data_IF_216477130254
#
_entry.id   IF_216477130254
#
_cell.length_a   1.000
_cell.length_b   1.000
_cell.length_c   1.000
_cell.angle_alpha   90.00
_cell.angle_beta   90.00
_cell.angle_gamma   90.00
#
_symmetry.space_group_name_H-M   'P 1'
#
loop_
_entity.id
_entity.type
_entity.pdbx_description
1 polymer ?
#
# COMPACT_ATOMS: atom_id res chain seq x y z
N UNK A 1 -16.79 12.66 19.54
CA UNK A 1 -15.48 11.64 20.37
C UNK A 1 -15.76 10.77 20.00
N UNK A 2 -16.84 9.87 20.07
CA UNK A 2 -16.83 8.17 19.01
C UNK A 2 -16.67 8.22 18.13
N UNK A 3 -16.87 9.17 17.04
CA UNK A 3 -16.10 9.00 15.53
C UNK A 3 -15.56 8.83 15.26
N UNK A 4 -14.19 9.81 16.23
CA UNK A 4 -12.88 10.24 16.08
C UNK A 4 -12.53 8.61 16.31
N UNK A 5 -12.66 8.31 17.82
CA UNK A 5 -12.22 6.23 17.93
C UNK A 5 -12.30 5.71 16.99
N UNK A 6 -13.84 5.38 16.39
CA UNK A 6 -14.13 4.58 15.59
C UNK A 6 -13.00 4.66 14.37
N UNK A 7 -12.99 5.67 14.03
CA UNK A 7 -11.73 6.38 12.92
C UNK A 7 -10.81 5.50 13.00
N UNK A 8 -9.96 6.13 14.68
CA UNK A 8 -8.91 5.49 15.04
C UNK A 8 -8.62 4.31 15.28
N UNK A 9 -9.49 3.21 15.21
CA UNK A 9 -9.73 2.22 15.13
C UNK A 9 -9.95 1.42 13.88
N UNK A 10 -10.26 1.90 13.15
CA UNK A 10 -10.22 1.64 11.54
C UNK A 10 -9.19 1.63 10.87
N UNK A 11 -8.22 2.72 11.20
CA UNK A 11 -7.07 2.79 10.62
C UNK A 11 -5.69 1.89 11.73
N UNK A 12 -6.31 1.69 12.46
CA UNK A 12 -5.16 0.54 13.64
C UNK A 12 -5.26 -0.82 13.01
N UNK A 13 -6.83 -0.97 12.19
CA UNK A 13 -7.14 -2.14 11.83
C UNK A 13 -6.53 -2.59 10.59
N UNK A 14 -6.48 -0.97 9.37
CA UNK A 14 -5.97 -1.61 8.24
C UNK A 14 -4.72 -1.71 8.82
N UNK A 15 -3.72 -1.19 9.50
CA UNK A 15 -2.30 -0.81 9.51
C UNK A 15 -2.08 -2.61 9.91
N UNK A 16 -2.90 -3.08 11.16
CA UNK A 16 -2.58 -4.34 11.28
C UNK A 16 -2.91 -5.81 10.56
N UNK A 17 -3.79 -5.35 9.52
CA UNK A 17 -4.32 -6.41 8.47
C UNK A 17 -3.60 -6.46 7.78
N UNK A 18 -2.61 -5.67 7.18
CA UNK A 18 -1.70 -5.30 6.17
C UNK A 18 -0.47 -5.88 6.53
N UNK A 19 -0.38 -6.20 7.84
CA UNK A 19 1.17 -6.47 8.80
C UNK A 19 0.81 -8.07 8.74
N UNK A 20 -0.28 -8.19 9.38
CA UNK A 20 -1.33 -9.90 9.79
C UNK A 20 -0.79 -10.70 8.06
N UNK A 21 -1.06 -10.15 6.96
CA UNK A 21 -1.44 -10.65 5.40
C UNK A 21 0.47 -10.98 5.16
N UNK A 22 0.98 -9.71 5.31
CA UNK A 22 2.23 -10.16 5.18
C UNK A 22 3.21 -10.93 5.63
N UNK A 23 2.97 -11.04 6.98
CA UNK A 23 3.81 -11.91 7.61
C UNK A 23 3.33 -12.99 7.50
N UNK A 24 1.89 -13.83 7.45
CA UNK A 24 1.43 -14.95 6.83
C UNK A 24 2.12 -15.04 5.63
N UNK A 25 1.95 -14.29 4.71
CA UNK A 25 2.07 -14.80 3.29
C UNK A 25 3.75 -15.10 3.63
N UNK A 26 4.83 -14.17 4.37
CA UNK A 26 6.24 -14.72 4.09
C UNK A 26 6.64 -16.01 5.37
N UNK A 27 5.51 -16.71 5.80
CA UNK A 27 5.69 -17.57 6.75
C UNK A 27 5.08 -18.97 5.62
N UNK A 28 4.28 -19.02 4.90
CA UNK A 28 3.52 -19.70 3.65
C UNK A 28 4.42 -19.74 2.76
N UNK A 29 4.67 -19.18 1.93
CA UNK A 29 5.70 -19.05 0.71
C UNK A 29 7.26 -17.87 0.43
N UNK A 30 7.31 -18.21 1.71
CA UNK A 30 8.55 -16.73 1.78
C UNK A 30 10.07 -17.57 1.38
N UNK A 31 10.25 -18.97 1.48
CA UNK A 31 11.25 -19.72 0.27
C UNK A 31 11.56 -19.65 -1.34
N UNK A 32 10.22 -20.07 -1.33
CA UNK A 32 9.52 -19.82 -2.77
C UNK A 32 9.48 -18.89 -3.81
N UNK A 33 9.19 -17.49 -2.59
CA UNK A 33 9.26 -16.18 -3.40
C UNK A 33 10.58 -15.98 -3.21
N UNK A 34 11.42 -15.91 -2.38
CA UNK A 34 12.42 -15.88 -2.52
C UNK A 34 13.39 -16.50 -3.95
N UNK A 35 13.24 -18.03 -4.00
CA UNK A 35 13.30 -19.05 -5.29
C UNK A 35 13.19 -18.27 -6.38
N UNK A 36 11.60 -17.43 -6.57
CA UNK A 36 11.67 -17.02 -7.96
C UNK A 36 11.82 -15.78 -7.85
N UNK A 37 12.36 -14.91 -7.41
CA UNK A 37 12.91 -13.88 -7.36
C UNK A 37 14.58 -13.93 -7.96
N UNK A 38 15.22 -15.01 -7.08
CA UNK A 38 16.83 -15.75 -7.61
C UNK A 38 16.80 -16.10 -9.25
N UNK A 39 15.31 -17.01 -9.28
CA UNK A 39 15.56 -17.41 -10.62
C UNK A 39 15.36 -16.53 -12.00
N UNK A 40 14.40 -15.33 -11.43
CA UNK A 40 14.23 -14.40 -12.67
C UNK A 40 14.87 -13.39 -13.03
N UNK A 41 15.95 -13.37 -12.31
CA UNK A 41 16.89 -12.43 -12.67
C UNK A 41 17.92 -12.52 -14.14
N UNK A 42 18.13 -13.34 -15.08
CA UNK A 42 18.89 -13.85 -16.08
C UNK A 42 18.29 -12.59 -17.44
N UNK A 43 16.60 -11.67 -16.95
CA UNK A 43 16.08 -10.94 -17.90
C UNK A 43 15.98 -9.64 -17.14
N UNK A 44 15.70 -8.91 -17.13
CA UNK A 44 15.13 -7.25 -16.35
C UNK A 44 13.60 -7.86 -16.55
N UNK A 45 13.04 -7.77 -17.84
CA UNK A 45 11.73 -8.01 -17.78
C UNK A 45 11.08 -9.43 -16.48
N UNK A 46 11.39 -10.13 -16.79
CA UNK A 46 11.19 -11.43 -15.70
C UNK A 46 11.20 -11.17 -14.19
N UNK A 47 12.43 -10.54 -14.29
CA UNK A 47 12.85 -9.90 -12.68
C UNK A 47 11.45 -9.12 -12.54
N UNK A 48 11.60 -7.70 -13.25
CA UNK A 48 10.21 -6.99 -13.33
C UNK A 48 8.70 -7.48 -12.90
N UNK A 49 8.53 -8.67 -13.64
CA UNK A 49 7.51 -9.09 -13.13
C UNK A 49 7.11 -10.44 -11.98
N UNK A 50 8.77 -10.95 -11.73
CA UNK A 50 8.74 -11.62 -10.05
C UNK A 50 8.75 -10.97 -9.24
N UNK A 51 8.99 -9.30 -9.46
CA UNK A 51 9.00 -8.32 -8.42
C UNK A 51 7.76 -7.59 -8.21
N UNK A 52 6.80 -7.64 -9.35
CA UNK A 52 4.98 -7.37 -9.33
C UNK A 52 4.73 -8.67 -8.53
N UNK A 53 4.75 -9.97 -8.76
CA UNK A 53 3.89 -11.14 -8.43
C UNK A 53 4.61 -11.48 -6.73
N UNK A 54 5.58 -11.15 -6.48
CA UNK A 54 6.14 -11.37 -5.15
C UNK A 54 5.67 -10.15 -4.33
N UNK A 55 5.46 -9.01 -4.69
CA UNK A 55 4.99 -7.79 -4.23
C UNK A 55 3.57 -8.02 -3.79
N UNK A 56 2.48 -8.08 -5.11
CA UNK A 56 1.85 -8.46 -4.85
C UNK A 56 0.77 -9.63 -3.86
N UNK A 57 1.71 -10.82 -3.61
CA UNK A 57 1.49 -11.53 -2.59
C UNK A 57 1.92 -11.05 -0.87
N UNK A 58 2.97 -10.83 -1.30
CA UNK A 58 3.55 -9.94 0.37
C UNK A 58 2.72 -8.81 0.49
N UNK A 59 2.47 -7.93 -0.49
CA UNK A 59 1.67 -6.67 -0.21
C UNK A 59 2.72 -5.47 0.49
N UNK A 60 3.84 -5.66 0.06
CA UNK A 60 5.06 -5.06 0.98
C UNK A 60 6.19 -4.90 -0.08
N UNK A 61 6.21 -3.51 -1.11
CA UNK A 61 7.54 -3.35 -1.67
C UNK A 61 8.54 -3.18 -0.73
N UNK A 62 8.19 -2.54 0.63
CA UNK A 62 9.54 -2.58 1.44
C UNK A 62 10.46 -3.94 1.66
N UNK A 63 9.31 -4.92 1.80
CA UNK A 63 9.89 -6.21 2.13
C UNK A 63 10.02 -6.63 0.86
N UNK A 64 10.09 -6.75 -0.33
CA UNK A 64 10.57 -7.12 -1.58
C UNK A 64 12.16 -6.34 -1.75
N UNK A 65 11.94 -5.23 -1.49
CA UNK A 65 13.24 -4.36 -1.48
C UNK A 65 14.44 -5.26 -0.50
N UNK A 66 14.32 -5.71 0.68
CA UNK A 66 15.30 -5.98 1.72
C UNK A 66 15.50 -7.15 1.19
N UNK A 67 14.52 -7.98 0.34
CA UNK A 67 15.15 -9.26 0.16
C UNK A 67 16.06 -9.07 -1.33
N UNK A 68 15.50 -8.20 -2.23
CA UNK A 68 16.25 -7.64 -3.50
C UNK A 68 17.47 -7.46 -2.90
N UNK A 69 17.84 -6.59 -2.00
CA UNK A 69 19.26 -5.91 -1.76
C UNK A 69 20.12 -7.15 -0.72
N UNK A 70 19.55 -8.01 -0.18
CA UNK A 70 20.29 -8.92 0.70
C UNK A 70 20.60 -9.91 -0.40
N UNK A 71 20.18 -9.84 -1.71
CA UNK A 71 20.74 -10.93 -2.76
C UNK A 71 21.82 -10.39 -3.84
N UNK A 72 21.54 -9.29 -3.73
CA UNK A 72 22.47 -7.86 -4.56
C UNK A 72 24.01 -8.17 -3.52
N UNK A 73 24.13 -7.70 -1.99
CA UNK A 73 24.71 -7.96 -1.16
C UNK A 73 25.93 -9.30 -0.88
N UNK A 74 24.83 -10.33 -1.16
CA UNK A 74 25.51 -11.63 -1.35
C UNK A 74 26.09 -11.89 -2.95
N UNK A 75 25.77 -10.94 -3.46
CA UNK A 75 26.11 -11.21 -5.18
C UNK A 75 25.45 -12.69 -6.33
N UNK A 76 24.50 -12.73 -5.18
CA UNK A 76 23.59 -13.93 -6.15
C UNK A 76 22.85 -13.12 -7.21
N UNK A 77 22.35 -11.90 -7.36
CA UNK A 77 21.89 -11.18 -8.15
C UNK A 77 22.65 -9.82 -8.87
N UNK A 78 22.43 -9.51 -10.01
CA UNK A 78 23.16 -7.95 -10.29
C UNK A 78 22.27 -7.00 -9.81
N UNK A 79 22.89 -5.99 -9.31
CA UNK A 79 21.89 -4.59 -8.89
C UNK A 79 21.11 -3.78 -9.53
N UNK A 80 21.26 -4.19 -11.26
CA UNK A 80 20.62 -3.92 -12.35
C UNK A 80 19.30 -5.10 -12.31
N UNK A 81 18.93 -5.84 -11.60
CA UNK A 81 18.49 -7.35 -11.72
C UNK A 81 17.35 -6.42 -10.37
N UNK A 82 18.20 -6.67 -9.45
CA UNK A 82 17.29 -6.01 -8.16
C UNK A 82 16.86 -4.56 -8.39
N UNK A 83 17.76 -3.78 -9.40
CA UNK A 83 16.49 -2.75 -9.42
C UNK A 83 15.18 -2.90 -10.18
N UNK A 84 15.28 -3.83 -11.31
CA UNK A 84 14.14 -4.14 -12.54
C UNK A 84 13.13 -4.96 -11.48
N UNK A 85 13.30 -5.41 -10.31
CA UNK A 85 12.85 -6.65 -9.42
C UNK A 85 11.83 -5.36 -8.68
N UNK A 86 12.52 -4.04 -8.10
CA UNK A 86 11.87 -2.85 -7.28
C UNK A 86 10.79 -2.06 -8.47
N UNK A 87 11.31 -1.81 -9.36
CA UNK A 87 10.13 -1.30 -10.58
C UNK A 87 8.77 -2.18 -10.78
N UNK A 88 9.05 -3.36 -10.69
CA UNK A 88 7.89 -4.52 -10.52
C UNK A 88 6.84 -4.62 -9.26
N UNK A 89 7.52 -4.80 -8.38
CA UNK A 89 7.73 -4.20 -6.65
C UNK A 89 6.63 -3.04 -6.50
N UNK A 90 6.79 -1.81 -7.33
CA UNK A 90 6.28 -0.90 -7.21
C UNK A 90 4.79 -0.86 -7.86
N UNK A 91 4.78 -1.45 -8.89
CA UNK A 91 3.71 -1.59 -9.91
C UNK A 91 2.81 -2.67 -8.59
N UNK A 92 3.55 -3.99 -8.30
CA UNK A 92 2.53 -4.66 -7.34
C UNK A 92 1.83 -3.99 -6.43
N UNK A 93 2.57 -2.87 -5.44
CA UNK A 93 1.47 -2.30 -4.42
C UNK A 93 0.64 -1.71 -4.86
N UNK A 94 0.93 -0.87 -6.25
CA UNK A 94 0.05 -0.26 -7.15
C UNK A 94 -1.29 -0.86 -7.74
N UNK A 95 -0.99 -2.14 -8.07
CA UNK A 95 -2.29 -3.23 -8.30
C UNK A 95 -2.88 -3.56 -7.32
N UNK A 96 -2.26 -4.11 -6.16
CA UNK A 96 -2.67 -4.58 -5.25
C UNK A 96 -3.96 -3.29 -4.56
N UNK A 97 -3.83 -1.80 -4.69
CA UNK A 97 -4.28 -0.66 -4.31
C UNK A 97 -5.50 -0.52 -5.04
N UNK A 98 -5.16 -0.90 -6.59
CA UNK A 98 -6.43 -1.27 -6.82
C UNK A 98 -7.75 -2.58 -6.58
N UNK A 99 -6.86 -3.67 -6.52
CA UNK A 99 -8.08 -4.57 -6.30
C UNK A 99 -8.38 -4.40 -4.62
N UNK A 100 -8.26 -3.47 -3.85
CA UNK A 100 -8.62 -3.43 -2.81
C UNK A 100 -9.64 -1.78 -2.95
N UNK A 101 -9.69 -1.51 -4.03
CA UNK A 101 -10.71 -0.27 -4.46
C UNK A 101 -12.03 -0.88 -4.78
N UNK A 102 -11.84 -1.94 -5.04
CA UNK A 102 -13.64 -2.84 -5.22
C UNK A 102 -14.02 -3.24 -4.18
N UNK A 103 -15.41 -3.38 -4.34
CA UNK A 103 -16.26 -3.28 -3.01
C UNK A 103 -16.37 -4.74 -2.52
N UNK A 104 -15.43 -4.82 -1.83
CA UNK A 104 -15.38 -6.54 -1.41
C UNK A 104 -15.72 -6.75 0.12
N UNK A 105 -16.20 -6.02 0.46
CA UNK A 105 -16.77 -6.16 1.76
C UNK A 105 -18.09 -7.21 2.56
N UNK A 106 -18.76 -8.12 1.07
CA UNK A 106 -19.53 -9.07 1.29
C UNK A 106 -18.20 -10.22 1.94
N UNK A 107 -16.85 -10.15 1.31
CA UNK A 107 -16.14 -11.17 1.32
C UNK A 107 -15.33 -10.81 2.96
N UNK A 108 -15.38 -9.86 3.55
CA UNK A 108 -14.86 -9.97 4.67
C UNK A 108 -15.25 -10.56 6.07
N UNK A 109 -16.49 -11.01 6.19
CA UNK A 109 -17.26 -11.96 6.99
C UNK A 109 -16.50 -12.85 7.39
N UNK A 110 -16.46 -13.13 5.57
CA UNK A 110 -16.07 -14.77 5.15
C UNK A 110 -14.65 -15.08 5.84
N UNK A 111 -13.95 -14.38 5.09
CA UNK A 111 -12.32 -14.27 5.22
C UNK A 111 -11.91 -14.51 6.70
N UNK A 112 -12.72 -13.65 8.07
CA UNK A 112 -12.30 -13.89 9.05
C UNK A 112 -12.60 -15.32 9.99
N UNK A 113 -14.16 -15.08 9.16
CA UNK A 113 -14.55 -16.68 9.87
C UNK A 113 -13.80 -18.14 9.43
N UNK A 114 -13.77 -18.38 8.28
CA UNK A 114 -13.01 -19.47 7.81
C UNK A 114 -11.29 -19.26 8.30
N UNK A 115 -11.05 -17.67 8.24
CA UNK A 115 -9.68 -17.32 8.59
C UNK A 115 -9.39 -17.89 10.27
N UNK A 116 -10.22 -17.35 10.85
CA UNK A 116 -10.52 -17.86 12.43
C UNK A 116 -10.09 -19.15 12.89
N UNK A 117 -11.22 -20.19 12.02
CA UNK A 117 -11.07 -21.47 12.46
C UNK A 117 -9.81 -22.00 11.66
N UNK A 118 -9.47 -21.74 10.86
CA UNK A 118 -8.11 -22.80 10.33
C UNK A 118 -7.26 -21.85 11.14
N UNK A 119 -7.21 -20.82 11.30
CA UNK A 119 -5.92 -19.95 12.49
C UNK A 119 -6.11 -21.28 13.47
N UNK A 120 -6.91 -21.36 14.31
CA UNK A 120 -7.42 -21.75 16.02
C UNK A 120 -7.19 -23.18 15.49
N UNK A 121 -7.53 -24.14 14.80
CA UNK A 121 -7.68 -25.48 14.68
C UNK A 121 -6.25 -25.85 14.05
N UNK A 122 -5.68 -25.57 13.15
CA UNK A 122 -3.92 -25.90 12.64
C UNK A 122 -3.46 -25.21 13.11
N UNK A 123 -2.85 -24.08 14.10
CA UNK A 123 -1.88 -23.07 14.50
C UNK A 123 -0.83 -23.54 13.73
N UNK A 124 0.06 -24.84 13.86
CA UNK A 124 1.00 -25.16 13.48
C UNK A 124 1.82 -25.48 12.00
N UNK A 125 0.21 -25.58 11.00
CA UNK A 125 0.30 -26.26 9.97
C UNK A 125 0.48 -24.97 8.68
N UNK A 126 0.21 -25.27 7.54
CA UNK A 126 0.02 -24.47 6.54
C UNK A 126 -0.56 -23.70 6.17
N UNK A 127 -1.95 -24.47 7.27
CA UNK A 127 -3.10 -24.41 6.58
C UNK A 127 -3.88 -23.44 8.15
N UNK A 128 -3.00 -23.22 9.01
CA UNK A 128 -3.37 -22.41 10.16
C UNK A 128 -2.43 -20.69 9.84
N UNK A 129 -1.15 -20.90 8.96
CA UNK A 129 -0.67 -19.87 8.13
C UNK A 129 -1.50 -19.30 7.24
N UNK A 130 -2.18 -20.04 6.54
CA UNK A 130 -3.16 -19.33 5.33
C UNK A 130 -4.25 -18.64 6.32
N UNK A 131 -4.96 -19.48 7.19
CA UNK A 131 -5.78 -19.02 7.87
C UNK A 131 -5.27 -17.69 8.08
N UNK A 132 -4.34 -17.12 9.14
CA UNK A 132 -3.49 -16.13 9.37
C UNK A 132 -3.65 -15.04 8.45
N UNK A 133 -3.42 -15.50 6.89
CA UNK A 133 -3.65 -14.32 5.76
C UNK A 133 -5.02 -13.98 5.28
N UNK A 134 -5.90 -15.15 5.49
CA UNK A 134 -7.44 -15.06 5.34
C UNK A 134 -7.73 -13.82 6.27
N UNK A 135 -7.52 -14.00 7.97
CA UNK A 135 -7.94 -12.92 8.72
C UNK A 135 -7.51 -11.63 8.24
N UNK A 136 -5.96 -11.29 7.77
CA UNK A 136 -6.12 -10.03 7.66
C UNK A 136 -6.02 -9.56 6.31
N UNK A 137 -6.35 -10.49 5.22
CA UNK A 137 -7.39 -9.95 4.17
C UNK A 137 -8.61 -9.36 4.22
N UNK A 138 -9.47 -10.16 5.42
CA UNK A 138 -11.00 -9.79 5.71
C UNK A 138 -10.43 -8.64 6.43
N UNK A 139 -9.73 -8.46 7.81
CA UNK A 139 -9.28 -7.24 8.20
C UNK A 139 -9.05 -5.93 7.92
N UNK A 140 -8.50 -5.78 6.20
CA UNK A 140 -8.31 -5.13 5.63
C UNK A 140 -9.78 -4.43 5.47
N UNK A 141 -10.42 -5.42 4.63
CA UNK A 141 -11.74 -4.93 4.02
C UNK A 141 -12.60 -4.39 4.98
N UNK A 142 -12.93 -5.05 6.28
CA UNK A 142 -13.33 -4.66 7.37
C UNK A 142 -13.11 -3.15 7.42
N UNK A 143 -11.83 -3.45 7.73
CA UNK A 143 -11.35 -1.44 8.32
C UNK A 143 -11.83 -0.32 7.52
N UNK A 144 -11.40 -0.81 6.20
CA UNK A 144 -12.27 -0.02 4.82
C UNK A 144 -13.62 0.45 4.57
N UNK A 145 -14.50 -0.64 5.44
CA UNK A 145 -16.02 -0.29 5.50
C UNK A 145 -15.87 0.70 7.06
N UNK A 146 -15.11 0.60 7.70
CA UNK A 146 -15.27 1.55 9.31
C UNK A 146 -14.85 2.38 8.80
N UNK A 147 -13.89 2.89 7.78
CA UNK A 147 -13.37 4.04 7.87
C UNK A 147 -14.39 4.79 6.99
N UNK A 148 -14.75 4.50 5.73
CA UNK A 148 -16.33 5.00 4.99
C UNK A 148 -17.39 5.49 6.56
N UNK A 149 -17.71 4.61 7.22
CA UNK A 149 -18.83 4.41 7.73
C UNK A 149 -18.51 5.39 9.39
N UNK A 150 -17.00 5.75 9.96
CA UNK A 150 -17.17 6.54 10.27
C UNK A 150 -16.68 7.90 10.20
N UNK A 151 -16.44 7.89 8.97
CA UNK A 151 -16.06 9.14 8.33
C UNK A 151 -17.70 10.26 7.46
N UNK A 152 -18.36 9.14 6.81
CA UNK A 152 -19.76 9.80 6.88
C UNK A 152 -20.58 10.73 7.78
N UNK A 153 -20.56 10.85 9.02
CA UNK A 153 -21.45 12.05 9.75
C UNK A 153 -19.88 12.98 9.76
N UNK A 154 -18.73 13.17 9.28
CA UNK A 154 -17.95 13.98 9.74
C UNK A 154 -17.88 14.97 8.51
N UNK A 155 -18.28 14.64 7.07
CA UNK A 155 -18.50 15.18 5.91
C UNK A 155 -19.53 16.08 5.67
N UNK A 156 -20.69 15.50 6.99
CA UNK A 156 -21.87 16.32 7.05
C UNK A 156 -21.71 17.79 7.60
N UNK A 157 -20.77 17.89 8.80
CA UNK A 157 -20.54 18.55 9.70
C UNK A 157 -19.97 19.96 9.06
N UNK A 158 -20.52 20.97 9.23
CA UNK A 158 -20.20 22.77 8.47
C UNK A 158 -18.78 22.88 9.20
N UNK A 159 -18.39 22.31 10.07
CA UNK A 159 -17.29 23.15 10.77
C UNK A 159 -15.86 21.97 9.97
N UNK A 160 -16.47 20.45 9.54
CA UNK A 160 -15.41 19.77 8.61
C UNK A 160 -15.10 20.62 7.67
N UNK A 161 -16.21 20.98 6.66
CA UNK A 161 -16.09 21.41 5.48
C UNK A 161 -15.55 22.57 5.42
N UNK A 162 -15.90 23.62 6.33
CA UNK A 162 -14.61 24.74 6.87
C UNK A 162 -14.09 24.93 6.75
N UNK A 163 -12.93 23.69 7.53
CA UNK A 163 -11.46 23.40 7.43
C UNK A 163 -11.33 22.92 6.56
N UNK A 164 -11.86 21.65 5.85
CA UNK A 164 -11.08 21.58 4.39
C UNK A 164 -11.09 22.47 3.37
N UNK A 165 -12.07 23.19 3.64
CA UNK A 165 -11.80 24.34 2.57
C UNK A 165 -10.94 25.49 2.44
N UNK A 166 -10.19 25.60 4.13
CA UNK A 166 -9.54 26.21 4.43
C UNK A 166 -8.26 25.75 4.82
N UNK A 167 -7.53 24.30 4.36
CA UNK A 167 -7.02 23.41 3.96
C UNK A 167 -5.88 24.27 3.40
N UNK A 168 -4.04 24.57 3.24
CA UNK A 168 -3.58 25.09 2.01
C UNK A 168 -3.47 23.89 1.20
N UNK A 169 -3.10 24.57 -0.07
CA UNK A 169 -3.59 23.22 -1.15
C UNK A 169 -1.60 23.62 -1.44
N UNK A 170 -0.95 22.67 -0.30
CA UNK A 170 0.74 22.82 -0.13
C UNK A 170 0.48 21.23 -0.59
N UNK A 171 0.95 21.02 -2.21
CA UNK A 171 1.35 19.22 -2.16
C UNK A 171 2.31 19.05 -1.86
N UNK A 172 3.24 19.75 -1.39
CA UNK A 172 4.72 19.32 -0.90
C UNK A 172 4.38 18.84 1.22
N UNK A 173 3.69 19.27 1.14
CA UNK A 173 3.32 19.19 2.60
C UNK A 173 2.50 17.78 2.73
N UNK A 174 1.69 17.82 2.12
CA UNK A 174 0.82 16.36 1.73
C UNK A 174 1.82 15.27 1.30
N UNK A 175 2.87 15.34 0.78
CA UNK A 175 3.86 14.69 0.33
C UNK A 175 4.45 14.23 1.81
N UNK A 176 5.56 15.42 1.75
CA UNK A 176 6.17 15.23 3.65
C UNK A 176 4.76 14.20 4.33
N UNK A 177 3.51 14.82 4.48
CA UNK A 177 2.76 14.17 6.15
C UNK A 177 2.68 12.30 5.41
N UNK A 178 2.37 12.13 3.65
CA UNK A 178 2.49 10.84 3.11
C UNK A 178 3.23 9.96 3.63
N UNK A 179 4.27 10.33 4.04
CA UNK A 179 6.52 9.99 3.39
C UNK A 179 5.76 9.88 5.37
N UNK A 180 5.69 10.56 5.80
CA UNK A 180 5.86 10.56 7.96
C UNK A 180 4.93 9.38 7.91
N UNK A 181 3.88 9.21 7.41
CA UNK A 181 2.84 8.25 7.65
C UNK A 181 3.58 6.88 7.58
N UNK A 182 3.67 6.92 5.98
CA UNK A 182 4.24 5.24 5.62
C UNK A 182 5.40 5.24 6.53
N UNK A 183 6.36 6.10 7.20
CA UNK A 183 7.12 5.29 7.56
C UNK A 183 6.84 5.22 9.06
N UNK A 184 5.81 5.55 9.43
CA UNK A 184 5.41 4.75 11.07
C UNK A 184 4.37 4.09 11.04
N UNK A 185 3.64 3.53 10.11
CA UNK A 185 2.99 2.46 9.80
C UNK A 185 3.39 1.41 9.09
N UNK A 186 4.96 1.33 8.65
CA UNK A 186 5.41 0.78 7.98
C UNK A 186 4.84 0.01 6.68
N UNK A 187 3.90 0.57 6.31
CA UNK A 187 3.07 0.18 5.11
C UNK A 187 2.31 1.19 3.72
N UNK A 188 3.12 1.32 2.80
CA UNK A 188 3.00 2.33 2.10
C UNK A 188 1.35 2.03 1.82
N UNK A 189 0.86 0.96 1.37
CA UNK A 189 0.03 0.02 0.89
C UNK A 189 -1.27 0.49 1.98
N UNK A 190 -1.51 0.25 3.44
CA UNK A 190 -2.10 0.82 4.42
C UNK A 190 -2.06 2.57 4.03
N UNK A 191 -1.31 3.45 4.03
CA UNK A 191 -1.35 4.61 3.60
C UNK A 191 -2.21 5.19 2.23
N UNK A 192 -2.01 4.35 1.71
CA UNK A 192 -2.74 4.66 0.07
C UNK A 192 -4.24 4.38 0.29
N UNK A 193 -4.54 3.19 0.80
CA UNK A 193 -5.80 2.44 1.00
C UNK A 193 -6.53 3.77 2.17
N UNK A 194 -6.23 4.12 3.34
CA UNK A 194 -6.36 5.12 4.07
C UNK A 194 -6.96 6.19 3.49
N UNK A 195 -5.75 6.70 2.24
CA UNK A 195 -6.08 7.84 1.21
C UNK A 195 -6.98 7.81 0.64
N UNK A 196 -7.39 6.49 0.07
CA UNK A 196 -8.47 6.22 -1.38
C UNK A 196 -9.66 6.38 -0.37
N UNK A 197 -10.02 6.05 0.58
CA UNK A 197 -11.04 5.48 2.03
C UNK A 197 -11.53 7.13 2.33
N UNK A 198 -10.41 7.79 2.19
CA UNK A 198 -11.02 8.99 2.87
C UNK A 198 -11.52 10.09 1.89
N UNK A 199 -10.63 9.98 0.51
CA UNK A 199 -11.02 10.56 -0.81
C UNK A 199 -12.69 10.29 -1.25
N UNK A 200 -12.91 8.97 -0.84
CA UNK A 200 -14.06 8.36 -1.68
C UNK A 200 -15.27 8.73 -0.50
N UNK A 201 -15.00 9.05 0.48
CA UNK A 201 -15.84 9.46 1.58
C UNK A 201 -16.19 10.86 1.80
N UNK A 202 -15.65 11.81 1.11
CA UNK A 202 -15.17 13.37 0.75
C UNK A 202 -14.95 13.81 1.59
N UNK A 203 -13.98 13.42 2.63
CA UNK A 203 -13.19 14.02 3.75
C UNK A 203 -12.09 14.83 2.65
N UNK A 204 -11.07 13.72 2.05
CA UNK A 204 -9.94 14.59 0.97
C UNK A 204 -10.68 14.97 0.08
N UNK A 205 -9.93 16.35 -0.75
CA UNK A 205 -9.69 16.59 -1.59
C UNK A 205 -9.18 16.03 -2.38
N UNK A 206 -8.72 15.89 -3.85
CA UNK A 206 -8.51 15.15 -4.68
C UNK A 206 -6.88 15.31 -5.05
N UNK A 207 -6.54 16.72 -4.59
CA UNK A 207 -5.39 17.21 -4.60
C UNK A 207 -4.84 16.83 -3.19
N UNK A 208 -5.06 16.58 -2.14
CA UNK A 208 -4.94 16.42 -0.77
C UNK A 208 -3.86 15.12 -0.73
N UNK A 209 -5.13 13.59 -1.44
CA UNK A 209 -5.81 12.51 -1.86
C UNK A 209 -3.81 12.23 -2.81
N UNK A 210 -3.88 12.85 -3.92
CA UNK A 210 -2.50 12.67 -4.71
C UNK A 210 -1.65 13.06 -3.86
N UNK A 211 -1.38 14.04 -3.30
CA UNK A 211 -0.27 14.14 -2.13
C UNK A 211 0.55 13.52 -1.49
N UNK A 212 -0.44 13.01 -0.87
CA UNK A 212 -0.27 11.76 0.40
C UNK A 212 0.25 10.64 -0.70
N UNK A 213 -0.33 9.85 -1.66
CA UNK A 213 -0.06 9.13 -1.82
C UNK A 213 1.13 9.06 -2.80
N UNK A 214 1.45 9.84 -3.56
CA UNK A 214 3.24 10.21 -3.14
C UNK A 214 3.95 10.11 -2.54
N UNK A 215 3.69 11.00 -1.24
CA UNK A 215 4.35 10.71 0.02
C UNK A 215 4.36 9.31 0.37
N UNK A 216 3.62 8.58 0.10
CA UNK A 216 3.73 7.11 0.53
C UNK A 216 4.36 6.44 0.26
N UNK A 217 4.27 6.56 -1.21
CA UNK A 217 5.66 5.80 -2.64
C UNK A 217 6.74 6.35 -1.95
N UNK A 218 7.33 7.74 -1.70
CA UNK A 218 8.73 8.02 -1.29
C UNK A 218 9.05 7.40 0.00
N UNK A 219 7.65 7.46 0.95
CA UNK A 219 7.94 6.95 2.37
C UNK A 219 8.16 5.73 2.57
N UNK A 220 8.08 4.84 1.39
CA UNK A 220 8.47 3.73 1.51
C UNK A 220 9.65 3.03 0.73
N UNK A 221 10.42 4.04 -0.11
CA UNK A 221 11.89 4.24 -0.44
C UNK A 221 12.50 4.51 0.56
N UNK A 222 12.16 5.73 1.50
CA UNK A 222 13.22 5.97 2.68
C UNK A 222 12.83 5.13 3.90
N UNK A 223 11.77 4.22 3.75
CA UNK A 223 11.64 3.15 5.11
C UNK A 223 12.71 2.28 4.50
N UNK A 224 12.80 2.12 3.39
CA UNK A 224 13.92 0.68 3.03
C UNK A 224 15.49 1.14 2.94
N UNK A 225 15.06 2.70 2.48
CA UNK A 225 17.36 3.00 2.50
C UNK A 225 17.67 3.01 4.15
N UNK A 226 16.54 3.64 5.52
CA UNK A 226 16.79 3.13 6.33
C UNK A 226 16.84 2.06 6.99
N UNK A 227 15.95 1.44 6.65
CA UNK A 227 16.12 -0.59 6.71
C UNK A 227 17.32 -0.75 6.52
N UNK A 228 18.24 -0.71 5.69
CA UNK A 228 19.26 -0.59 5.31
C UNK A 228 20.80 -0.19 5.33
N UNK A 229 20.42 0.76 6.19
CA UNK A 229 21.35 1.72 6.22
C UNK A 229 22.66 1.61 7.21
N UNK A 230 23.03 0.68 7.83
CA UNK A 230 23.48 -0.41 8.63
C UNK A 230 24.45 -1.76 7.99
N UNK A 231 24.03 -1.82 6.32
CA UNK A 231 24.61 -2.96 5.92
C UNK A 231 25.64 -2.61 4.95
N UNK A 232 26.33 -3.19 4.55
CA UNK A 232 27.57 -3.07 3.40
C UNK A 232 26.50 -2.37 2.23
N UNK A 233 27.94 -1.94 1.75
CA UNK A 233 27.72 -0.70 0.37
C UNK A 233 26.87 -1.45 -0.72
N UNK A 234 27.10 -2.47 -1.27
CA UNK A 234 25.89 -3.63 -2.34
C UNK A 234 24.53 -3.67 -2.08
N UNK A 235 24.64 -3.80 -0.56
CA UNK A 235 22.83 -4.28 -0.19
C UNK A 235 22.39 -2.46 -0.54
N UNK A 236 23.19 -1.82 -0.09
CA UNK A 236 22.33 -0.45 -0.04
C UNK A 236 21.94 -0.14 -1.43
N UNK A 237 22.34 -0.44 -2.61
CA UNK A 237 22.18 0.29 -4.29
C UNK A 237 21.32 -0.05 -4.49
N UNK A 238 20.32 -0.90 -4.01
CA UNK A 238 19.09 -1.33 -4.23
C UNK A 238 17.94 -0.36 -3.62
N UNK A 239 17.66 -0.34 -2.73
CA UNK A 239 17.51 0.75 -1.79
C UNK A 239 17.15 1.93 -2.13
N UNK A 240 18.62 2.87 -2.61
CA UNK A 240 19.16 3.74 -2.77
C UNK A 240 18.40 4.24 -4.45
N UNK A 241 19.15 3.26 -5.19
CA UNK A 241 18.36 3.04 -6.39
C UNK A 241 16.69 3.42 -6.80
N UNK A 242 16.12 2.70 -5.65
CA UNK A 242 14.82 2.58 -5.69
C UNK A 242 14.05 4.00 -4.97
N UNK A 243 14.95 4.67 -4.55
CA UNK A 243 14.62 6.02 -3.79
C UNK A 243 14.72 6.96 -4.76
N UNK A 244 16.02 7.33 -5.20
CA UNK A 244 15.75 7.95 -6.61
C UNK A 244 14.56 7.89 -7.70
N UNK A 245 14.71 6.88 -7.85
CA UNK A 245 13.42 6.39 -9.21
C UNK A 245 12.00 6.76 -8.46
N UNK A 246 11.93 6.76 -7.68
CA UNK A 246 10.67 7.32 -7.03
C UNK A 246 10.94 8.24 -6.52
N UNK A 247 11.70 9.24 -6.19
CA UNK A 247 11.90 10.93 -6.50
C UNK A 247 11.87 11.36 -7.54
N UNK A 248 12.64 10.73 -8.43
CA UNK A 248 12.23 11.40 -9.90
C UNK A 248 10.87 11.11 -10.37
N UNK A 249 9.69 10.03 -10.45
CA UNK A 249 8.46 9.89 -10.57
C UNK A 249 7.86 10.76 -9.83
N UNK A 250 7.77 11.19 -8.51
CA UNK A 250 7.37 12.09 -7.67
C UNK A 250 7.44 13.56 -8.00
N UNK A 251 8.54 13.77 -8.87
CA UNK A 251 9.12 15.21 -9.38
C UNK A 251 7.79 15.50 -10.15
N UNK A 252 8.22 14.18 -11.58
CA UNK A 252 7.29 14.13 -12.67
C UNK A 252 5.94 14.35 -12.47
N UNK A 253 5.43 13.77 -11.56
CA UNK A 253 4.09 13.89 -11.03
C UNK A 253 3.53 15.09 -10.75
N UNK A 254 4.11 15.69 -10.26
CA UNK A 254 4.22 17.29 -9.46
C UNK A 254 3.41 18.06 -10.77
N UNK A 255 4.32 17.97 -11.52
CA UNK A 255 4.15 18.65 -12.83
C UNK A 255 3.10 17.99 -13.22
N UNK A 256 2.34 16.82 -13.70
CA UNK A 256 1.55 16.14 -13.83
C UNK A 256 0.19 16.52 -13.41
N UNK A 257 0.26 16.77 -12.29
CA UNK A 257 -0.87 16.21 -11.01
C UNK A 257 -1.99 17.17 -11.67
N UNK A 258 -1.95 18.59 -11.89
CA UNK A 258 -3.06 19.30 -12.59
C UNK A 258 -3.30 18.77 -14.10
N UNK A 259 -2.92 18.04 -14.77
CA UNK A 259 -3.21 17.46 -16.22
C UNK A 259 -4.06 16.06 -15.50
N UNK A 260 -3.75 15.78 -14.51
CA UNK A 260 -4.32 14.48 -14.12
C UNK A 260 -5.57 14.90 -13.50
N UNK A 261 -5.52 16.12 -12.62
CA UNK A 261 -6.83 16.28 -12.45
C UNK A 261 -7.89 17.03 -13.18
N UNK A 262 -7.33 17.71 -14.55
CA UNK A 262 -8.24 18.22 -14.90
C UNK A 262 -9.15 16.87 -16.19
N UNK A 263 -8.00 15.83 -16.15
CA UNK A 263 -8.81 14.58 -16.88
C UNK A 263 -9.66 13.53 -16.06
N UNK A 264 -9.37 13.96 -14.61
CA UNK A 264 -10.44 13.00 -13.69
C UNK A 264 -11.36 13.60 -13.46
N UNK A 265 -11.63 14.94 -13.46
CA UNK A 265 -12.88 15.80 -13.46
C UNK A 265 -13.35 15.86 -14.45
N UNK A 266 -13.10 15.31 -16.07
CA UNK A 266 -13.43 15.63 -17.17
C UNK A 266 -14.73 14.22 -17.78
N UNK A 267 -13.61 12.95 -16.48
CA UNK A 267 -14.45 11.92 -16.74
C UNK A 267 -15.13 11.08 -15.66
N UNK A 268 -15.32 11.80 -14.53
CA UNK A 268 -16.24 11.87 -13.71
C UNK A 268 -18.02 11.97 -14.00
N UNK A 269 -18.47 12.35 -14.51
CA UNK A 269 -19.66 12.87 -15.33
C UNK A 269 -20.12 11.76 -16.12
N UNK A 270 -19.39 10.77 -16.70
CA UNK A 270 -19.14 9.63 -17.20
C UNK A 270 -19.20 8.45 -16.30
N UNK A 271 -19.02 8.20 -15.16
CA UNK A 271 -19.04 7.18 -14.58
C UNK A 271 -19.96 7.28 -13.10
N UNK A 272 -20.50 8.47 -13.20
CA UNK A 272 -21.70 8.39 -12.31
C UNK A 272 -23.29 7.54 -13.54
N UNK A 273 -23.14 6.17 -13.06
CA UNK A 273 -24.26 5.62 -13.89
C UNK A 273 -25.45 5.77 -13.07
N UNK A 274 -26.95 5.88 -13.18
CA UNK A 274 -27.63 6.11 -12.75
C UNK A 274 -28.26 4.70 -11.93
N UNK A 275 -27.29 3.41 -11.91
CA UNK A 275 -27.84 2.31 -10.74
C UNK A 275 -28.02 2.91 -9.20
N UNK A 276 -27.15 3.90 -8.86
CA UNK A 276 -27.32 4.75 -7.49
C UNK A 276 -28.40 5.05 -6.48
N UNK A 277 -29.26 5.00 -7.70
CA UNK A 277 -30.74 5.71 -7.20
C UNK A 277 -31.83 4.46 -7.02
N UNK A 278 -31.34 3.24 -6.53
CA UNK A 278 -32.73 2.45 -6.22
C UNK A 278 -31.86 1.77 -4.60
#
# INVERSE_FOLDING_TARGET
MQHLLNLFAAIALLVWGTHTVRTGVLRVLGEDLRRVLKQSTDNQLTAMLAGLGVTGLIQSSTATCLIASSFVGQGLIATGAGLAVMLGADMGTSLMAVVFSFDLSWLSPLLIVIGVILFTSRQATTAGRVGRVMIGLGLITLALQLIVSATRPMTQSPLVQSLLTALPNEVLLDIAVGAVLTIFSYSSLAIVLLTAALAASGILPLTVALGLVLGANLGSGILAVLSTARNGPAERRVPIGNLIFKGIGCALMLVLVPYVRAVLQGVAPYTTSPLSQV
#
